data_IF_731483418954
#
_entry.id   IF_731483418954
#
_cell.length_a   1.000
_cell.length_b   1.000
_cell.length_c   1.000
_cell.angle_alpha   90.00
_cell.angle_beta   90.00
_cell.angle_gamma   90.00
#
_symmetry.space_group_name_H-M   'P 1'
#
loop_
_entity.id
_entity.type
_entity.pdbx_description
1 polymer ?
#
# COMPACT_ATOMS: atom_id res chain seq x y z
N UNK A 1 8.32 5.46 -13.97
CA UNK A 1 7.28 4.75 -14.11
C UNK A 1 6.70 5.15 -13.46
N UNK A 2 5.45 5.49 -13.18
CA UNK A 2 4.39 5.74 -12.32
C UNK A 2 4.07 4.20 -11.74
N UNK A 3 3.38 4.64 -10.43
CA UNK A 3 2.74 3.57 -10.25
C UNK A 3 1.23 3.50 -10.17
N UNK A 4 0.58 2.67 -9.53
CA UNK A 4 -0.63 2.63 -9.62
C UNK A 4 -1.03 3.77 -9.04
N UNK A 5 -0.68 3.94 -7.60
CA UNK A 5 -0.73 4.82 -6.73
C UNK A 5 -0.74 6.86 -7.15
N UNK A 6 0.17 6.75 -8.48
CA UNK A 6 0.41 8.02 -8.92
C UNK A 6 -0.46 8.36 -10.36
N UNK A 7 -1.23 7.75 -10.77
CA UNK A 7 -2.40 7.57 -11.88
C UNK A 7 -3.44 8.48 -11.21
N UNK A 8 -2.79 10.12 -11.85
CA UNK A 8 -3.88 10.87 -11.40
C UNK A 8 -4.52 10.92 -10.17
N UNK A 9 -3.80 10.40 -8.98
CA UNK A 9 -5.05 10.13 -7.38
C UNK A 9 -4.56 11.59 -6.71
N UNK A 10 -5.18 11.96 -5.97
CA UNK A 10 -5.55 12.77 -5.19
C UNK A 10 -4.27 12.52 -3.70
N UNK A 11 -4.21 13.42 -3.02
CA UNK A 11 -3.70 13.08 -1.83
C UNK A 11 -4.61 12.16 -0.99
N UNK A 12 -5.83 12.70 -1.43
CA UNK A 12 -6.94 11.70 0.02
C UNK A 12 -7.73 10.79 -0.50
N UNK A 13 -7.05 10.18 -2.04
CA UNK A 13 -7.77 9.04 -2.60
C UNK A 13 -6.54 8.25 -2.39
N UNK A 14 -5.06 8.81 -1.96
CA UNK A 14 -4.01 7.63 -2.05
C UNK A 14 -3.78 7.11 -0.40
N UNK A 15 -4.33 8.35 0.37
CA UNK A 15 -5.29 7.75 1.66
C UNK A 15 -5.96 6.69 1.99
N UNK A 16 -6.66 6.78 1.33
CA UNK A 16 -7.75 5.86 1.61
C UNK A 16 -7.32 4.72 0.64
N UNK A 17 -7.20 4.91 -0.67
CA UNK A 17 -6.32 3.60 -1.01
C UNK A 17 -5.20 2.70 -0.13
N UNK A 18 -4.67 3.65 0.42
CA UNK A 18 -3.59 2.72 1.47
C UNK A 18 -4.44 2.03 2.86
N UNK A 19 -5.66 2.86 3.61
CA UNK A 19 -6.47 1.87 4.09
C UNK A 19 -7.08 0.97 3.90
N UNK A 20 -7.20 0.74 2.44
CA UNK A 20 -7.72 -0.59 1.94
C UNK A 20 -6.88 -1.44 1.63
N UNK A 21 -5.89 -1.49 1.30
CA UNK A 21 -4.51 -2.18 1.33
C UNK A 21 -4.41 -2.94 2.62
N UNK A 22 -4.45 -1.86 3.46
CA UNK A 22 -3.85 -2.17 4.94
C UNK A 22 -5.31 -3.32 5.49
N UNK A 23 -6.56 -2.48 5.29
CA UNK A 23 -7.20 -4.09 5.78
C UNK A 23 -8.24 -5.04 5.19
N UNK A 24 -7.68 -4.37 3.65
CA UNK A 24 -7.89 -5.79 2.61
C UNK A 24 -9.40 -5.59 2.42
N UNK A 25 -10.31 -5.11 2.88
CA UNK A 25 -11.59 -4.23 2.56
C UNK A 25 -11.92 -3.86 3.96
N UNK A 26 -13.11 -2.01 3.23
CA UNK A 26 -13.50 -1.17 4.48
C UNK A 26 -14.99 -0.55 3.92
N UNK A 27 -15.96 -0.88 4.88
CA UNK A 27 -16.89 0.41 4.66
C UNK A 27 -16.66 1.85 4.73
N UNK A 28 -17.20 2.79 4.52
CA UNK A 28 -17.12 4.02 3.96
C UNK A 28 -16.70 4.53 5.53
N UNK A 29 -17.71 4.05 6.81
CA UNK A 29 -17.17 4.55 8.02
C UNK A 29 -15.67 3.91 8.50
N UNK A 30 -16.04 2.44 7.89
CA UNK A 30 -14.48 2.35 8.80
C UNK A 30 -13.47 2.97 8.21
N UNK A 31 -12.79 3.17 6.43
CA UNK A 31 -12.03 4.18 5.98
C UNK A 31 -11.87 5.42 6.85
N UNK A 32 -13.26 6.42 7.14
CA UNK A 32 -13.12 7.45 8.08
C UNK A 32 -12.25 7.55 9.10
N UNK A 33 -12.74 6.06 9.90
CA UNK A 33 -12.21 6.20 10.87
C UNK A 33 -10.40 5.91 11.19
N UNK A 34 -9.99 5.82 10.19
CA UNK A 34 -8.70 4.98 10.15
C UNK A 34 -7.95 6.75 9.28
N UNK A 35 -8.80 7.68 8.80
CA UNK A 35 -7.92 8.82 8.06
C UNK A 35 -7.59 9.43 8.95
N UNK A 36 -6.05 10.20 9.18
CA UNK A 36 -6.08 11.42 10.02
C UNK A 36 -7.17 12.84 9.40
N UNK A 37 -7.36 12.96 10.47
CA UNK A 37 -8.12 14.89 10.12
C UNK A 37 -9.51 14.48 8.99
N UNK A 38 -10.31 13.42 9.02
CA UNK A 38 -11.00 12.79 7.98
C UNK A 38 -12.13 13.88 7.55
N UNK A 39 -12.33 13.69 5.90
CA UNK A 39 -13.27 15.02 5.61
C UNK A 39 -14.70 14.69 5.98
N UNK A 40 -15.90 14.93 5.95
CA UNK A 40 -17.28 14.51 6.29
C UNK A 40 -17.19 13.05 5.90
N UNK A 41 -18.46 12.66 6.15
CA UNK A 41 -18.48 11.43 5.71
C UNK A 41 -19.17 11.43 3.93
N UNK A 42 -19.71 12.46 3.60
CA UNK A 42 -20.25 12.55 2.44
C UNK A 42 -18.64 12.62 1.21
N UNK A 43 -18.00 13.23 1.97
CA UNK A 43 -17.02 13.74 0.70
C UNK A 43 -16.00 12.08 0.73
N UNK A 44 -16.49 11.30 1.87
CA UNK A 44 -15.79 10.08 2.00
C UNK A 44 -16.62 9.27 0.69
N UNK A 45 -17.56 9.21 1.19
CA UNK A 45 -18.62 8.35 0.04
C UNK A 45 -18.41 8.69 -1.56
N UNK A 46 -17.98 10.16 -1.68
CA UNK A 46 -17.39 10.65 -2.54
C UNK A 46 -15.72 10.37 -3.63
N UNK A 47 -15.05 10.09 -2.67
CA UNK A 47 -13.69 9.67 -2.99
C UNK A 47 -13.70 8.15 -3.26
N UNK A 48 -14.41 7.58 -2.26
CA UNK A 48 -14.94 6.16 -2.85
C UNK A 48 -15.43 5.62 -4.33
N UNK A 49 -16.16 6.81 -4.44
CA UNK A 49 -17.38 6.82 -5.94
C UNK A 49 -16.14 7.34 -7.19
N UNK A 50 -15.05 7.65 -7.04
CA UNK A 50 -14.42 8.53 -7.85
C UNK A 50 -13.46 6.82 -7.77
N UNK A 51 -12.93 6.50 -6.91
CA UNK A 51 -11.55 5.31 -6.75
C UNK A 51 -12.82 4.11 -7.35
N UNK A 52 -13.74 4.10 -7.48
CA UNK A 52 -14.84 3.27 -8.44
C UNK A 52 -14.49 3.27 -9.39
N UNK A 53 -14.85 4.34 -10.15
CA UNK A 53 -14.64 4.97 -11.61
C UNK A 53 -13.49 5.10 -12.31
N UNK A 54 -11.82 4.91 -11.48
CA UNK A 54 -11.06 4.49 -12.01
C UNK A 54 -10.51 3.51 -11.72
N UNK A 55 -11.86 2.80 -11.57
CA UNK A 55 -11.32 1.06 -11.58
C UNK A 55 -10.24 0.31 -10.59
N UNK A 56 -9.88 1.27 -9.42
CA UNK A 56 -9.07 1.14 -8.52
C UNK A 56 -9.64 0.24 -7.20
N UNK A 57 -10.95 0.31 -7.60
CA UNK A 57 -11.63 -0.23 -6.22
C UNK A 57 -13.11 -0.61 -6.54
N UNK A 58 -13.31 -2.05 -5.87
CA UNK A 58 -14.57 -2.65 -6.59
C UNK A 58 -15.64 -2.75 -4.95
N UNK A 59 -16.81 -2.69 -5.39
CA UNK A 59 -17.74 -3.18 -4.41
C UNK A 59 -17.60 -4.29 -4.30
N UNK A 60 -17.45 -4.58 -2.79
CA UNK A 60 -17.17 -6.06 -2.42
C UNK A 60 -18.66 -6.65 -2.25
N UNK A 61 -19.68 -6.07 -1.33
CA UNK A 61 -20.84 -6.33 -0.97
C UNK A 61 -21.10 -5.38 -0.15
N UNK A 62 -21.93 -6.27 0.88
CA UNK A 62 -22.45 -5.38 1.64
C UNK A 62 -22.58 -5.89 2.97
N UNK A 63 -22.58 -5.23 3.98
CA UNK A 63 -22.37 -5.88 5.38
C UNK A 63 -23.64 -4.93 6.46
N UNK A 64 -24.38 -5.76 6.69
CA UNK A 64 -25.98 -4.73 7.63
C UNK A 64 -26.86 -4.06 6.34
N UNK A 65 -25.97 -2.80 6.36
CA UNK A 65 -26.42 -1.66 5.59
C UNK A 65 -25.80 -1.04 4.92
N UNK A 66 -24.43 -1.85 5.20
CA UNK A 66 -23.14 -0.52 4.93
C UNK A 66 -22.50 -1.28 3.51
N UNK A 67 -22.06 -0.63 2.52
CA UNK A 67 -20.99 -1.37 1.79
C UNK A 67 -20.03 -1.37 1.71
N UNK A 68 -19.29 -2.43 1.08
CA UNK A 68 -17.90 -2.86 1.36
C UNK A 68 -17.39 -2.26 0.41
N UNK A 69 -16.15 -2.15 0.01
CA UNK A 69 -14.90 -1.93 -0.67
C UNK A 69 -13.70 -2.13 -0.44
N UNK A 70 -13.15 -2.77 -1.65
CA UNK A 70 -12.09 -3.34 -1.72
C UNK A 70 -11.07 -3.07 -2.63
N UNK A 71 -9.39 -3.20 -2.76
CA UNK A 71 -9.08 -2.90 -3.96
C UNK A 71 -9.24 -3.92 -5.28
N UNK A 72 -9.29 -3.09 -6.24
CA UNK A 72 -9.27 -3.87 -7.63
C UNK A 72 -8.40 -4.92 -7.69
N UNK A 73 -7.64 -3.92 -7.64
CA UNK A 73 -5.81 -4.59 -7.56
C UNK A 73 -5.23 -5.52 -6.15
N UNK A 74 -5.03 -6.89 -6.75
CA UNK A 74 -4.04 -7.16 -5.52
C UNK A 74 -3.53 -6.51 -4.78
N UNK A 75 -2.99 -6.95 -3.92
CA UNK A 75 -2.44 -6.66 -2.86
C UNK A 75 -0.79 -6.58 -3.27
N UNK A 76 -0.59 -7.98 -3.68
CA UNK A 76 0.76 -8.43 -4.15
C UNK A 76 1.08 -7.49 -5.29
N UNK A 77 0.62 -7.38 -6.10
CA UNK A 77 0.37 -6.51 -7.16
C UNK A 77 1.08 -5.06 -7.36
N UNK A 78 0.06 -4.30 -6.19
CA UNK A 78 0.17 -3.38 -5.84
C UNK A 78 1.94 -2.98 -5.04
N UNK A 79 2.34 -3.84 -4.66
CA UNK A 79 3.46 -3.76 -3.55
C UNK A 79 4.29 -3.88 -4.22
N UNK A 80 4.67 -4.90 -5.36
CA UNK A 80 5.35 -5.15 -6.02
C UNK A 80 5.37 -3.47 -7.28
N UNK A 81 4.40 -2.69 -7.61
CA UNK A 81 4.18 -1.95 -8.30
C UNK A 81 5.11 -0.49 -7.61
N UNK A 82 4.58 -0.55 -5.75
CA UNK A 82 5.42 0.66 -5.29
C UNK A 82 6.81 0.14 -4.74
N UNK A 83 7.04 -1.19 -4.55
CA UNK A 83 8.47 -1.36 -4.51
C UNK A 83 9.38 -0.82 -5.40
N UNK A 84 8.65 -1.29 -6.85
CA UNK A 84 9.60 -1.37 -8.39
C UNK A 84 9.86 0.23 -8.48
N UNK A 85 8.81 1.38 -7.67
CA UNK A 85 8.97 2.52 -7.76
C UNK A 85 10.08 3.96 -7.14
N UNK A 86 10.07 2.74 -5.78
CA UNK A 86 10.93 3.01 -4.57
C UNK A 86 12.16 3.01 -5.09
N UNK A 87 12.13 1.56 -5.98
CA UNK A 87 13.93 1.02 -6.02
C UNK A 87 14.60 2.41 -7.26
N UNK A 88 13.77 2.38 -8.33
CA UNK A 88 13.84 2.98 -9.70
C UNK A 88 14.15 4.40 -9.20
N UNK A 89 13.00 4.89 -7.79
CA UNK A 89 13.27 6.45 -7.76
C UNK A 89 14.67 6.65 -7.26
N UNK A 90 14.77 6.11 -5.55
CA UNK A 90 15.84 6.71 -4.91
C UNK A 90 17.16 5.64 -4.59
N UNK A 91 16.97 4.22 -5.48
CA UNK A 91 17.91 3.41 -5.40
C UNK A 91 18.60 2.67 -6.74
N UNK A 92 18.41 2.88 -7.44
CA UNK A 92 19.08 3.15 -8.88
C UNK A 92 18.21 1.68 -9.39
N UNK A 93 17.28 1.54 -9.10
CA UNK A 93 16.97 -0.10 -9.03
C UNK A 93 17.80 -1.32 -8.67
N UNK A 94 18.49 -0.87 -8.13
CA UNK A 94 19.34 -2.09 -7.28
C UNK A 94 18.33 -2.58 -5.77
N UNK A 95 18.14 -3.40 -5.61
CA UNK A 95 17.87 -4.21 -4.20
C UNK A 95 18.97 -4.09 -3.00
N UNK A 96 20.10 -4.38 -3.58
CA UNK A 96 21.06 -4.16 -2.44
C UNK A 96 21.41 -3.05 -2.01
N UNK A 97 20.83 -1.92 -2.56
CA UNK A 97 20.92 -0.47 -1.77
C UNK A 97 19.69 -0.17 -0.92
N UNK A 98 18.62 -0.70 -1.65
CA UNK A 98 17.99 -0.49 -0.34
C UNK A 98 18.08 -0.99 1.20
N UNK A 99 18.80 -1.96 1.04
CA UNK A 99 18.73 -3.22 2.21
C UNK A 99 20.07 -2.37 2.81
N UNK A 100 21.18 -2.24 2.01
CA UNK A 100 21.98 -1.64 2.62
C UNK A 100 21.94 -0.21 3.90
N UNK A 101 20.88 0.48 3.18
CA UNK A 101 19.96 1.96 4.06
C UNK A 101 19.62 1.12 5.22
N UNK A 102 18.81 0.23 4.84
CA UNK A 102 17.73 -0.05 5.97
C UNK A 102 18.43 -0.88 7.35
N UNK A 103 20.50 -1.16 6.62
CA UNK A 103 20.90 -2.07 7.63
C UNK A 103 22.07 -0.59 8.43
N UNK A 104 21.84 0.25 7.65
CA UNK A 104 22.71 1.56 8.01
C UNK A 104 22.67 2.36 9.68
N UNK A 105 23.88 1.71 10.15
CA UNK A 105 23.88 2.01 11.51
C UNK A 105 23.12 3.80 12.07
N UNK A 106 23.61 3.94 11.11
CA UNK A 106 23.23 5.64 11.65
C UNK A 106 21.72 6.14 10.99
N UNK A 107 21.29 5.40 10.44
CA UNK A 107 19.35 5.55 10.02
C UNK A 107 18.83 4.21 10.53
N UNK A 108 19.19 3.65 11.39
CA UNK A 108 18.73 2.14 11.71
C UNK A 108 17.61 2.26 12.32
N UNK A 109 16.62 1.95 12.19
CA UNK A 109 15.35 1.65 13.05
C UNK A 109 15.25 0.32 13.29
N UNK A 110 15.89 -0.55 12.69
CA UNK A 110 15.78 -2.47 12.80
C UNK A 110 15.91 -2.68 14.57
N UNK A 111 15.53 -3.60 15.01
CA UNK A 111 16.26 -4.52 15.72
C UNK A 111 17.15 -5.39 15.35
N UNK A 112 17.59 -6.27 16.34
CA UNK A 112 18.70 -6.94 16.14
C UNK A 112 18.02 -8.50 15.62
N UNK A 113 16.62 -8.61 16.02
CA UNK A 113 15.49 -9.44 15.76
C UNK A 113 15.39 -9.39 14.49
N UNK A 114 14.46 -8.06 14.19
CA UNK A 114 14.41 -7.62 12.65
C UNK A 114 15.52 -8.22 11.61
N UNK A 115 16.61 -7.55 12.27
CA UNK A 115 17.71 -7.58 11.45
C UNK A 115 18.19 -9.42 11.15
N UNK A 116 17.54 -10.05 11.63
CA UNK A 116 18.01 -11.43 11.66
C UNK A 116 17.04 -12.22 11.20
N UNK A 117 16.06 -11.47 11.16
CA UNK A 117 14.69 -12.34 10.44
C UNK A 117 14.87 -12.01 8.60
N UNK A 118 15.11 -10.64 8.57
CA UNK A 118 15.61 -10.42 6.91
C UNK A 118 16.58 -11.03 6.29
N UNK A 119 18.17 -11.15 7.38
CA UNK A 119 19.21 -11.98 6.81
C UNK A 119 18.83 -14.04 6.53
N UNK A 120 17.41 -14.15 7.06
CA UNK A 120 16.87 -15.17 7.17
C UNK A 120 16.03 -15.26 5.87
N UNK A 121 15.72 -13.90 5.59
CA UNK A 121 14.69 -14.32 4.35
C UNK A 121 15.48 -14.57 3.32
N UNK A 122 16.47 -13.86 2.97
CA UNK A 122 17.58 -14.01 1.94
C UNK A 122 18.21 -15.47 1.82
N UNK A 123 18.36 -15.81 3.05
CA UNK A 123 19.26 -17.22 3.12
C UNK A 123 18.29 -18.12 2.35
N UNK A 124 17.13 -17.91 2.34
CA UNK A 124 15.83 -18.97 2.00
C UNK A 124 14.86 -18.72 0.73
N UNK A 125 15.61 -17.88 0.28
CA UNK A 125 15.02 -17.61 -0.94
C UNK A 125 15.14 -18.68 -1.97
N UNK A 126 13.77 -18.93 -2.48
CA UNK A 126 13.88 -20.05 -3.32
C UNK A 126 14.33 -19.87 -4.78
N UNK A 127 15.36 -20.45 -4.78
CA UNK A 127 16.74 -20.38 -6.12
C UNK A 127 15.99 -20.50 -7.07
N UNK A 128 14.27 -21.02 -7.70
CA UNK A 128 13.58 -20.57 -8.87
C UNK A 128 13.07 -18.93 -8.79
N UNK A 129 13.54 -18.22 -8.09
CA UNK A 129 12.75 -16.93 -8.39
C UNK A 129 14.34 -15.88 -8.46
N UNK A 130 15.31 -16.45 -9.09
CA UNK A 130 16.44 -15.51 -9.62
C UNK A 130 15.98 -15.15 -11.13
#
# INVERSE_FOLDING_TARGET
MATLFDKGLSRRERQVMDILFRLGQASAQEVMEHLPDPPGYSAIRALLATLEEKKLVVLHGKDARRYIYKPAIPERKAKRSALSNLLQTFFEGKPENLVASLLDPEDQRLSSEEIEKIRSLIRNKPASES
#
